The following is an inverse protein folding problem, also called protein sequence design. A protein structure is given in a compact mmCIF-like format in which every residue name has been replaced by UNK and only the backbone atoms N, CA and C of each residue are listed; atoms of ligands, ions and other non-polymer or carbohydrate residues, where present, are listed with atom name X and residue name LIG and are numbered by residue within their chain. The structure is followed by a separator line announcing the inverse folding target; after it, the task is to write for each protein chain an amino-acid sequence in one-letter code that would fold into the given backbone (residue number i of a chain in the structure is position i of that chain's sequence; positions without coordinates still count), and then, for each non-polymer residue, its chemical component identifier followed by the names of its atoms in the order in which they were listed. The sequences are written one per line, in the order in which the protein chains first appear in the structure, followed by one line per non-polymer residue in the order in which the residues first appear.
data_IF_460854922216
#
_entry.id   IF_460854922216
#
_cell.length_a   1.000
_cell.length_b   1.000
_cell.length_c   1.000
_cell.angle_alpha   90.00
_cell.angle_beta   90.00
_cell.angle_gamma   90.00
#
_symmetry.space_group_name_H-M   'P 1'
#
loop_
_entity.id
_entity.type
_entity.pdbx_description
1 polymer ?
#
# COMPACT_ATOMS: atom_id res chain seq x y z
N UNK A 1 12.11 10.29 7.48
CA UNK A 1 11.30 10.05 8.26
C UNK A 1 9.26 10.52 7.48
N UNK A 2 8.60 9.93 7.44
CA UNK A 2 7.71 10.39 6.72
C UNK A 2 6.59 10.10 8.16
N UNK A 3 5.37 11.70 8.72
CA UNK A 3 4.81 11.38 9.16
C UNK A 3 3.34 11.63 8.61
N UNK A 4 2.11 10.65 8.95
CA UNK A 4 0.65 10.29 8.30
C UNK A 4 -0.14 11.60 8.78
N UNK A 5 -0.93 12.13 7.90
CA UNK A 5 -2.29 12.89 8.41
C UNK A 5 -3.23 11.92 9.59
N UNK A 6 -4.02 11.76 10.00
CA UNK A 6 -4.79 11.42 10.95
C UNK A 6 -6.25 10.77 10.15
N UNK A 7 -6.42 10.48 8.56
CA UNK A 7 -7.57 10.45 8.01
C UNK A 7 -7.78 9.03 7.58
N UNK A 8 -6.89 8.36 8.30
CA UNK A 8 -7.11 6.58 8.02
C UNK A 8 -6.50 5.80 8.81
N UNK A 9 -7.07 5.88 10.48
CA UNK A 9 -5.95 5.29 11.37
C UNK A 9 -4.99 4.03 11.51
N UNK A 10 -4.14 3.52 11.19
CA UNK A 10 -3.52 2.35 11.63
C UNK A 10 -3.35 1.58 10.44
N UNK A 11 -4.10 1.69 9.72
CA UNK A 11 -4.47 0.03 8.62
C UNK A 11 -3.38 0.36 7.21
N UNK A 12 -3.46 1.74 6.83
CA UNK A 12 -2.97 2.48 5.40
C UNK A 12 -1.36 2.48 5.78
N UNK A 13 -1.00 2.95 7.13
CA UNK A 13 0.49 2.86 7.46
C UNK A 13 1.03 1.89 7.50
N UNK A 14 0.52 0.72 8.01
CA UNK A 14 0.87 -0.79 7.90
C UNK A 14 0.93 -1.66 6.63
N UNK A 15 -0.04 -1.03 6.12
CA UNK A 15 -0.16 -1.65 4.46
C UNK A 15 0.80 -1.00 3.43
N UNK A 16 1.47 0.73 3.98
CA UNK A 16 1.95 1.13 3.07
C UNK A 16 3.82 0.12 3.54
N UNK A 17 4.23 -0.03 4.95
CA UNK A 17 5.57 -0.37 5.44
C UNK A 17 5.65 -1.96 4.64
N UNK A 18 4.14 -2.57 4.73
CA UNK A 18 4.01 -4.09 4.23
C UNK A 18 4.87 -4.19 3.09
N UNK A 19 4.07 -3.07 2.38
CA UNK A 19 4.20 -3.58 0.57
C UNK A 19 5.55 -2.48 0.19
N UNK A 20 6.15 -1.81 0.87
CA UNK A 20 7.97 -1.94 0.80
C UNK A 20 8.34 -2.93 1.09
N UNK A 21 8.24 -3.65 2.28
CA UNK A 21 9.22 -4.30 2.74
C UNK A 21 8.69 -5.62 1.86
N UNK A 22 7.44 -6.33 1.23
CA UNK A 22 7.15 -6.79 0.34
C UNK A 22 7.77 -6.96 -0.96
N UNK A 23 7.63 -5.40 -1.65
CA UNK A 23 8.78 -5.40 -3.22
C UNK A 23 10.51 -5.54 -3.00
N UNK A 24 10.45 -5.09 -1.89
CA UNK A 24 12.39 -5.18 -1.47
C UNK A 24 12.80 -6.17 -1.88
N UNK A 25 11.92 -7.23 -1.14
CA UNK A 25 12.57 -8.36 -1.03
C UNK A 25 12.10 -9.23 -2.10
N UNK A 26 11.05 -9.03 -2.97
CA UNK A 26 10.40 -10.23 -4.16
C UNK A 26 10.64 -9.47 -5.28
N UNK A 27 11.36 -8.11 -5.39
CA UNK A 27 12.20 -7.59 -7.01
C UNK A 27 13.04 -7.06 -7.07
N UNK A 28 13.56 -6.46 -8.07
CA UNK A 28 14.59 -5.47 -8.26
C UNK A 28 14.44 -4.24 -7.90
N UNK A 29 13.24 -3.69 -7.96
CA UNK A 29 13.01 -2.47 -8.08
C UNK A 29 13.46 -1.82 -6.81
N UNK A 30 14.11 -0.48 -7.16
CA UNK A 30 15.14 0.08 -6.81
C UNK A 30 13.54 1.31 -6.00
N UNK A 31 13.40 0.36 -4.77
CA UNK A 31 12.34 1.62 -3.89
C UNK A 31 13.64 1.50 -2.22
N UNK A 32 12.75 2.74 -1.30
CA UNK A 32 13.64 2.80 -0.63
C UNK A 32 13.15 1.36 0.89
N UNK A 33 14.37 1.74 1.25
CA UNK A 33 13.80 -0.01 2.32
C UNK A 33 13.99 0.81 3.81
N UNK A 34 12.53 0.13 4.35
CA UNK A 34 11.95 0.88 5.68
C UNK A 34 13.12 -0.13 6.76
N UNK A 35 13.42 0.68 7.73
CA UNK A 35 14.20 0.69 9.40
C UNK A 35 13.29 0.26 10.08
N UNK A 36 12.02 1.24 10.09
CA UNK A 36 10.80 0.96 11.17
C UNK A 36 9.62 1.82 10.80
N UNK A 37 8.76 1.24 11.22
CA UNK A 37 7.38 2.29 11.88
C UNK A 37 6.53 1.86 12.74
N UNK A 38 5.74 2.80 13.19
CA UNK A 38 4.39 2.45 13.63
C UNK A 38 3.06 3.46 13.67
N UNK A 39 1.87 2.15 13.13
CA UNK A 39 0.76 2.51 12.86
C UNK A 39 -0.16 2.60 13.97
N UNK A 40 0.28 2.62 15.16
CA UNK A 40 -0.74 3.42 16.20
C UNK A 40 -0.53 4.71 16.13
N UNK A 41 -1.71 5.85 16.46
CA UNK A 41 -1.27 7.24 16.15
C UNK A 41 -1.34 7.84 17.64
N UNK A 42 -1.56 6.67 19.06
CA UNK A 42 -1.59 7.24 20.17
C UNK A 42 -0.04 6.86 20.60
N UNK A 43 0.82 6.84 19.55
CA UNK A 43 2.40 6.37 20.12
C UNK A 43 2.90 7.64 20.50
N UNK A 44 4.32 7.83 20.93
CA UNK A 44 5.01 8.68 21.78
C UNK A 44 4.52 10.42 20.97
N UNK A 45 4.78 10.30 19.77
CA UNK A 45 4.87 11.55 18.57
C UNK A 45 3.11 11.54 18.50
N UNK A 46 2.05 11.04 18.79
CA UNK A 46 0.93 11.41 18.49
C UNK A 46 0.46 11.26 17.08
N UNK A 47 0.94 10.82 16.32
CA UNK A 47 0.67 10.28 15.02
C UNK A 47 1.83 8.73 14.17
N UNK A 48 1.13 8.75 13.18
CA UNK A 48 1.51 7.06 12.32
C UNK A 48 2.82 7.55 11.85
N UNK A 49 4.12 7.09 11.78
CA UNK A 49 4.98 7.15 10.99
C UNK A 49 5.68 6.03 10.40
N UNK A 50 6.88 6.80 9.37
CA UNK A 50 7.81 5.33 8.85
C UNK A 50 9.30 5.87 8.35
N UNK A 51 9.75 5.15 9.26
CA UNK A 51 11.68 5.68 9.24
C UNK A 51 12.20 4.36 7.72
N UNK A 52 12.63 5.20 7.02
CA UNK A 52 13.07 4.31 6.04
C UNK A 52 14.10 4.88 4.78
N UNK A 53 14.94 4.45 4.10
CA UNK A 53 15.82 5.16 3.71
C UNK A 53 15.67 6.45 2.60
N UNK A 54 16.27 7.34 2.78
CA UNK A 54 16.18 8.49 2.09
C UNK A 54 17.00 8.16 0.17
N UNK A 55 15.83 8.55 -0.23
CA UNK A 55 16.58 7.73 -2.04
C UNK A 55 17.01 9.28 -2.82
N UNK A 56 17.71 10.11 -2.92
CA UNK A 56 17.81 10.67 -3.96
C UNK A 56 17.82 10.94 -4.57
N UNK A 57 16.97 11.49 -5.13
CA UNK A 57 16.05 11.30 -7.13
C UNK A 57 15.36 12.93 -6.95
N UNK A 58 15.93 13.08 -8.47
CA UNK A 58 14.77 13.72 -9.05
C UNK A 58 13.27 13.20 -9.71
N UNK A 59 11.65 13.97 -9.58
CA UNK A 59 11.20 13.63 -9.94
C UNK A 59 10.86 13.47 -11.60
N UNK A 60 10.34 12.73 -12.07
CA UNK A 60 10.52 12.22 -13.56
C UNK A 60 9.57 13.60 -14.11
N UNK A 61 8.72 14.14 -13.72
CA UNK A 61 8.05 14.95 -14.06
C UNK A 61 8.51 16.15 -14.73
N UNK A 62 9.43 16.47 -13.63
CA UNK A 62 10.48 17.50 -13.72
C UNK A 62 11.56 18.12 -14.79
N UNK A 63 11.78 16.74 -15.15
CA UNK A 63 13.05 16.38 -16.08
C UNK A 63 12.49 15.86 -17.18
N UNK A 64 11.36 15.37 -17.55
CA UNK A 64 10.74 14.69 -18.81
C UNK A 64 11.12 15.70 -20.14
N UNK A 65 10.61 17.16 -19.96
CA UNK A 65 10.54 17.37 -21.64
C UNK A 65 11.68 17.73 -21.61
N UNK A 66 12.87 17.91 -21.14
CA UNK A 66 14.19 18.11 -21.32
C UNK A 66 15.12 16.85 -21.96
N UNK A 67 14.50 15.67 -21.13
CA UNK A 67 15.67 15.12 -21.89
C UNK A 67 15.10 14.10 -23.23
N UNK A 68 16.49 13.68 -23.88
CA UNK A 68 16.08 12.97 -25.04
C UNK A 68 15.07 11.61 -25.15
N UNK A 69 14.43 11.82 -26.73
CA UNK A 69 14.04 10.93 -27.27
C UNK A 69 14.29 9.10 -26.47
N UNK A 70 15.59 9.07 -27.27
CA UNK A 70 16.54 7.83 -26.25
C UNK A 70 16.67 7.57 -24.73
N UNK A 71 16.76 8.72 -23.90
CA UNK A 71 16.57 8.71 -22.21
C UNK A 71 15.18 7.98 -21.80
N UNK A 72 14.14 9.01 -22.63
CA UNK A 72 12.57 8.52 -22.59
C UNK A 72 12.59 6.91 -22.68
N UNK A 73 12.58 6.31 -24.02
CA UNK A 73 12.71 5.20 -24.44
C UNK A 73 13.27 4.34 -23.55
N UNK A 74 14.66 4.46 -22.79
CA UNK A 74 15.17 3.66 -21.79
C UNK A 74 14.44 3.28 -20.44
N UNK A 75 13.83 4.41 -20.41
CA UNK A 75 13.13 4.92 -18.41
C UNK A 75 11.78 4.15 -19.05
N UNK A 76 10.99 4.32 -20.02
CA UNK A 76 9.36 3.22 -20.58
C UNK A 76 10.25 1.64 -20.32
N UNK A 77 11.17 1.87 -20.80
CA UNK A 77 11.84 -0.39 -21.02
C UNK A 77 12.00 -0.68 -19.74
N UNK A 78 12.61 -0.08 -18.64
CA UNK A 78 12.99 0.17 -17.43
C UNK A 78 11.41 -0.03 -16.77
N UNK A 79 10.75 0.81 -16.81
CA UNK A 79 8.93 0.57 -16.07
C UNK A 79 8.80 -0.88 -16.60
N UNK A 80 8.79 -1.27 -17.88
CA UNK A 80 7.98 -2.76 -18.29
C UNK A 80 8.65 -3.07 -17.71
N UNK A 81 9.96 -3.57 -17.47
CA UNK A 81 10.75 -4.44 -16.67
C UNK A 81 10.21 -4.53 -15.08
N UNK A 82 9.46 -3.65 -14.57
CA UNK A 82 9.62 -3.35 -13.16
C UNK A 82 7.84 -3.41 -13.33
N UNK A 83 6.88 -3.48 -14.16
CA UNK A 83 5.55 -3.90 -14.10
C UNK A 83 5.56 -5.49 -14.26
N UNK A 84 6.57 -6.11 -15.63
CA UNK A 84 6.07 -7.67 -15.45
C UNK A 84 7.08 -8.08 -14.47
N UNK A 85 7.53 -7.85 -13.59
CA UNK A 85 8.12 -8.20 -12.34
C UNK A 85 7.38 -8.28 -11.13
N UNK A 86 6.14 -7.26 -11.19
CA UNK A 86 5.34 -6.74 -9.91
C UNK A 86 4.12 -7.98 -10.70
N UNK A 87 3.99 -8.23 -11.77
CA UNK A 87 2.85 -8.95 -12.15
C UNK A 87 3.22 -10.29 -11.87
N UNK A 88 4.65 -10.98 -12.08
CA UNK A 88 4.96 -12.09 -11.74
C UNK A 88 4.77 -12.13 -10.24
N UNK A 89 4.20 -11.54 -9.03
CA UNK A 89 3.65 -11.54 -7.84
C UNK A 89 2.34 -11.97 -7.65
N UNK A 90 2.26 -13.21 -7.18
CA UNK A 90 0.79 -13.71 -6.96
C UNK A 90 0.21 -13.44 -5.48
N UNK A 91 -0.67 -12.58 -5.56
CA UNK A 91 -1.32 -12.26 -4.33
C UNK A 91 -2.31 -13.22 -3.83
N UNK A 92 -3.05 -13.55 -2.59
CA UNK A 92 -4.09 -14.40 -2.40
C UNK A 92 -5.74 -13.84 -3.44
N UNK A 93 -6.02 -12.37 -3.18
CA UNK A 93 -6.94 -11.92 -3.53
C UNK A 93 -6.93 -10.60 -4.01
N UNK A 94 -7.90 -9.47 -3.56
CA UNK A 94 -7.69 -8.19 -4.19
C UNK A 94 -7.78 -7.57 -3.08
N UNK A 95 -6.92 -6.58 -2.40
CA UNK A 95 -6.69 -5.70 -1.23
C UNK A 95 -5.63 -5.07 -0.87
N UNK A 96 -5.29 -5.10 0.28
CA UNK A 96 -4.10 -4.51 0.53
C UNK A 96 -2.56 -5.53 1.23
N UNK A 97 -1.71 -5.17 0.99
CA UNK A 97 -0.68 -6.37 1.63
C UNK A 97 -0.48 -5.48 2.76
N UNK A 98 -0.21 -6.78 3.74
CA UNK A 98 -0.53 -6.42 5.30
C UNK A 98 0.31 -7.96 5.76
N UNK A 99 1.66 -7.21 6.85
CA UNK A 99 2.59 -7.79 7.27
C UNK A 99 1.82 -8.76 8.57
N UNK A 100 2.06 -10.13 8.73
CA UNK A 100 1.22 -11.03 9.58
C UNK A 100 2.81 -11.43 10.38
N UNK A 101 3.33 -10.79 11.83
CA UNK A 101 4.29 -11.76 12.75
C UNK A 101 3.67 -13.23 12.72
N UNK A 102 4.54 -13.83 11.96
CA UNK A 102 4.15 -15.46 13.03
C UNK A 102 5.32 -15.54 14.08
N UNK A 103 4.64 -15.41 15.07
CA UNK A 103 5.07 -15.27 16.65
C UNK A 103 5.56 -16.88 16.72
N UNK A 104 6.26 -18.04 16.04
CA UNK A 104 6.93 -19.50 16.33
C UNK A 104 8.18 -18.33 17.41
N UNK A 105 7.89 -18.77 18.54
CA UNK A 105 8.67 -18.93 19.47
C UNK A 105 9.80 -19.93 19.73
N UNK A 106 10.80 -19.71 18.61
CA UNK A 106 12.19 -20.90 18.79
C UNK A 106 13.40 -20.18 18.80
N UNK A 107 13.87 -20.01 19.61
CA UNK A 107 15.68 -19.61 19.28
C UNK A 107 15.99 -19.30 18.31
N UNK A 108 16.99 -18.03 17.86
CA UNK A 108 17.82 -17.48 17.33
C UNK A 108 17.90 -17.34 15.26
N UNK A 109 17.05 -17.69 15.07
CA UNK A 109 16.80 -17.69 13.61
C UNK A 109 15.39 -16.64 12.62
N UNK A 110 15.60 -15.68 11.73
CA UNK A 110 15.34 -14.99 10.96
C UNK A 110 13.85 -14.91 11.34
N UNK A 111 13.27 -13.56 11.53
CA UNK A 111 11.95 -13.81 11.52
C UNK A 111 11.02 -13.53 10.21
N UNK A 112 10.72 -14.37 9.69
CA UNK A 112 10.28 -14.86 8.39
C UNK A 112 9.14 -13.54 8.01
N UNK A 113 8.78 -12.21 7.66
CA UNK A 113 7.73 -11.72 7.62
C UNK A 113 6.82 -12.36 6.41
N UNK A 114 5.82 -13.16 6.91
CA UNK A 114 5.08 -13.20 5.86
C UNK A 114 3.98 -12.52 5.95
N UNK A 115 3.72 -12.22 4.60
CA UNK A 115 2.41 -11.06 3.84
C UNK A 115 1.33 -11.73 3.47
N UNK A 116 0.10 -11.10 3.74
CA UNK A 116 -0.87 -11.32 3.62
C UNK A 116 -1.87 -10.43 2.85
N UNK A 117 -3.13 -10.65 2.07
CA UNK A 117 -3.80 -9.47 1.34
C UNK A 117 -5.27 -9.45 2.75
N UNK A 118 -4.87 -8.33 3.02
CA UNK A 118 -6.39 -7.80 4.02
C UNK A 118 -6.68 -7.00 3.72
N UNK A 119 -7.85 -6.44 4.40
CA UNK A 119 -8.67 -5.15 3.54
C UNK A 119 -8.35 -3.93 3.06
N UNK A 120 -9.25 -3.32 1.81
CA UNK A 120 -8.97 -2.22 0.88
C UNK A 120 -8.31 -0.93 2.19
N UNK A 121 -7.16 -0.35 1.02
CA UNK A 121 -6.88 0.72 2.29
C UNK A 121 -7.46 1.54 0.99
N UNK A 122 -7.54 1.64 0.36
CA UNK A 122 -8.31 2.60 -0.39
C UNK A 122 -9.02 4.24 -0.36
N UNK A 123 -8.34 5.38 -0.75
CA UNK A 123 -9.05 6.50 -0.62
C UNK A 123 -10.50 6.57 0.20
N UNK A 124 -11.24 5.90 -1.12
CA UNK A 124 -12.91 5.66 -1.13
C UNK A 124 -13.64 5.15 0.10
N UNK A 125 -12.84 3.55 0.60
CA UNK A 125 -13.06 3.10 1.33
C UNK A 125 -12.60 3.24 2.70
N UNK A 126 -11.82 4.28 2.71
CA UNK A 126 -11.04 4.57 4.27
C UNK A 126 -10.68 6.13 4.47
N UNK A 127 -11.44 6.97 3.97
CA UNK A 127 -11.62 8.39 4.52
C UNK A 127 -13.02 9.07 4.61
N UNK A 128 -12.91 9.86 5.58
CA UNK A 128 -13.72 10.20 5.90
C UNK A 128 -15.05 9.51 6.66
N UNK A 129 -16.53 9.84 6.58
CA UNK A 129 -17.47 9.00 7.24
C UNK A 129 -17.61 7.97 6.51
N UNK A 130 -16.97 7.66 5.71
CA UNK A 130 -16.89 6.58 4.93
C UNK A 130 -16.65 5.27 5.54
N UNK A 131 -15.55 5.47 6.57
CA UNK A 131 -14.96 4.75 7.44
C UNK A 131 -16.17 3.93 8.75
N UNK A 132 -17.26 4.83 9.01
CA UNK A 132 -18.60 3.76 9.78
C UNK A 132 -19.55 3.30 9.35
N UNK A 133 -19.16 3.16 7.95
CA UNK A 133 -20.32 2.54 7.13
C UNK A 133 -20.08 0.99 6.98
N UNK A 134 -21.28 0.28 7.21
CA UNK A 134 -21.09 -1.16 7.56
C UNK A 134 -20.78 -1.72 5.69
N UNK A 135 -19.64 -2.14 5.34
CA UNK A 135 -20.01 -2.09 4.18
C UNK A 135 -18.12 -2.98 4.26
N UNK A 136 -18.59 -4.40 3.23
CA UNK A 136 -17.62 -5.26 2.74
C UNK A 136 -16.29 -4.50 2.60
N UNK A 137 -15.16 -5.11 2.97
CA UNK A 137 -13.38 -4.22 2.99
C UNK A 137 -12.97 -4.89 2.50
N UNK A 138 -13.02 -6.24 2.42
CA UNK A 138 -11.84 -7.48 1.73
C UNK A 138 -11.41 -8.03 3.14
N UNK A 139 -10.61 -9.18 2.48
CA UNK A 139 -9.72 -9.17 1.00
C UNK A 139 -10.88 -9.81 0.17
N UNK A 140 -10.90 -9.45 -1.76
CA UNK A 140 -11.62 -9.85 -1.90
C UNK A 140 -11.10 -11.18 -3.05
N UNK A 141 -12.24 -12.32 -3.10
CA UNK A 141 -11.45 -13.53 -3.70
C UNK A 141 -11.93 -13.43 -5.44
N UNK A 142 -12.93 -12.40 -5.68
CA UNK A 142 -13.04 -12.24 -7.24
C UNK A 142 -13.20 -10.59 -7.53
N UNK A 143 -13.27 -9.96 -8.84
CA UNK A 143 -13.52 -8.67 -9.13
C UNK A 143 -15.06 -8.73 -8.61
N UNK A 144 -16.07 -9.73 -9.22
CA UNK A 144 -17.12 -9.43 -8.68
C UNK A 144 -17.86 -9.26 -7.28
N UNK A 145 -17.07 -9.81 -6.17
CA UNK A 145 -17.21 -9.21 -4.54
C UNK A 145 -16.40 -7.69 -4.62
N UNK A 146 -15.41 -7.40 -5.25
CA UNK A 146 -15.03 -6.22 -4.96
C UNK A 146 -16.13 -5.36 -5.82
N UNK A 147 -16.21 -5.40 -6.85
CA UNK A 147 -16.94 -4.52 -7.74
C UNK A 147 -18.88 -4.27 -7.15
N UNK A 148 -19.26 -5.45 -5.85
CA UNK A 148 -20.50 -5.42 -5.40
C UNK A 148 -20.20 -4.26 -4.19
N UNK A 149 -19.25 -4.62 -3.80
CA UNK A 149 -18.84 -3.78 -2.52
C UNK A 149 -18.44 -2.27 -2.54
N UNK A 150 -18.11 -2.17 -4.24
CA UNK A 150 -18.11 -0.55 -4.49
C UNK A 150 -19.06 0.09 -4.87
N UNK A 151 -20.17 -1.06 -5.43
CA UNK A 151 -21.48 -0.68 -5.81
C UNK A 151 -22.53 -0.07 -4.42
N UNK A 152 -21.98 -0.97 -3.55
CA UNK A 152 -22.62 -0.82 -2.32
C UNK A 152 -22.92 0.37 -1.86
N UNK A 153 -21.58 0.75 -1.91
CA UNK A 153 -20.54 2.32 -1.44
C UNK A 153 -21.74 3.22 -1.76
N UNK A 154 -21.08 3.36 -3.70
CA UNK A 154 -22.18 3.98 -4.10
C UNK A 154 -23.65 4.73 -4.22
N UNK A 155 -24.27 3.40 -4.17
CA UNK A 155 -25.83 3.40 -3.28
C UNK A 155 -26.12 4.38 -2.13
N UNK A 156 -25.12 3.61 -1.21
CA UNK A 156 -25.33 4.67 -0.07
C UNK A 156 -25.46 6.00 0.22
N UNK A 157 -24.17 6.58 -0.56
CA UNK A 157 -24.04 7.65 -0.81
C UNK A 157 -24.75 8.29 -1.69
N UNK A 158 -25.98 8.27 -2.58
CA UNK A 158 -26.37 8.27 -3.85
C UNK A 158 -27.93 8.66 -2.49
N UNK A 159 -28.11 7.52 -1.57
CA UNK A 159 -28.84 7.80 -0.90
C UNK A 159 -29.28 8.82 0.39
N UNK A 160 -27.80 8.90 0.44
CA UNK A 160 -27.52 9.84 1.67
C UNK A 160 -27.98 11.27 1.00
N UNK A 161 -26.93 11.82 -0.20
CA UNK A 161 -27.63 13.12 -0.67
C UNK A 161 -29.16 13.24 -0.85
N UNK A 162 -29.55 12.29 -1.01
CA UNK A 162 -31.41 12.75 -1.91
C UNK A 162 -31.77 12.50 -0.59
N UNK A 163 -31.07 12.47 0.61
CA UNK A 163 -32.33 12.59 1.97
C UNK A 163 -32.13 13.74 2.77
#
# INVERSE_FOLDING_TARGET
MRVMLPATPGVKTESEAATLAFIYEKTSIPIPQVFAHNSNPQNELGSEWIIMQRIHSQPLHQIWHEMSSLKKQLIVQKLATFLVELFNLPLSGIGSICSTISHTKSDGDLTGHSYTVGETVLPRFSIGDDVKLDIDRGPYNSSRNYLNAYLDMLLHDATTLLA
#
